data_IF_290609169481
#
_entry.id   IF_290609169481
#
_cell.length_a   1.000
_cell.length_b   1.000
_cell.length_c   1.000
_cell.angle_alpha   90.00
_cell.angle_beta   90.00
_cell.angle_gamma   90.00
#
_symmetry.space_group_name_H-M   'P 1'
#
loop_
_entity.id
_entity.type
_entity.pdbx_description
1 polymer ?
#
# COMPACT_ATOMS: atom_id res chain seq x y z
N UNK A 1 -13.19 -58.18 -22.54
CA UNK A 1 -12.55 -57.80 -20.70
C UNK A 1 -12.78 -56.13 -21.15
N UNK A 2 -13.72 -55.38 -20.35
CA UNK A 2 -14.08 -54.30 -20.53
C UNK A 2 -13.03 -53.52 -18.95
N UNK A 3 -12.61 -52.11 -19.50
CA UNK A 3 -11.68 -51.50 -18.28
C UNK A 3 -12.63 -50.80 -17.53
N UNK A 4 -12.85 -50.56 -16.38
CA UNK A 4 -13.56 -49.22 -16.10
C UNK A 4 -12.55 -48.04 -15.49
N UNK A 5 -13.55 -47.20 -16.19
CA UNK A 5 -13.09 -45.57 -15.99
C UNK A 5 -13.37 -45.45 -14.41
N UNK A 6 -12.95 -45.49 -13.52
CA UNK A 6 -13.12 -45.06 -12.29
C UNK A 6 -13.07 -43.31 -12.77
N UNK A 7 -14.24 -42.75 -12.23
CA UNK A 7 -14.48 -41.07 -12.21
C UNK A 7 -14.00 -40.97 -10.65
N UNK A 8 -13.18 -39.82 -10.60
CA UNK A 8 -12.87 -38.82 -9.73
C UNK A 8 -13.42 -38.35 -9.58
N UNK A 9 -14.38 -37.64 -8.01
CA UNK A 9 -15.37 -37.30 -7.72
C UNK A 9 -14.70 -35.80 -7.74
N UNK A 10 -15.30 -34.58 -8.17
CA UNK A 10 -15.07 -33.37 -7.89
C UNK A 10 -15.35 -32.54 -6.75
N UNK A 11 -14.40 -32.07 -6.23
CA UNK A 11 -14.26 -32.01 -5.05
C UNK A 11 -16.00 -30.46 -4.77
N UNK A 12 -16.56 -30.89 -4.00
CA UNK A 12 -17.85 -29.79 -3.55
C UNK A 12 -17.42 -28.53 -3.58
N UNK A 13 -17.75 -27.70 -4.63
CA UNK A 13 -17.41 -26.41 -4.62
C UNK A 13 -18.40 -25.70 -3.70
N UNK A 14 -18.84 -26.05 -2.92
CA UNK A 14 -19.81 -25.35 -1.98
C UNK A 14 -18.69 -23.78 -1.14
N UNK A 15 -20.00 -22.77 -1.43
CA UNK A 15 -19.27 -21.39 -1.13
C UNK A 15 -18.71 -21.27 0.28
N UNK A 16 -17.83 -21.39 1.16
CA UNK A 16 -17.11 -21.16 2.33
C UNK A 16 -18.14 -19.29 2.66
N UNK A 17 -18.89 -19.34 3.15
CA UNK A 17 -19.48 -17.97 4.16
C UNK A 17 -18.51 -17.56 5.03
N UNK A 18 -17.25 -16.93 4.43
CA UNK A 18 -16.24 -16.21 5.45
C UNK A 18 -16.75 -14.61 5.98
N UNK A 19 -17.24 -14.73 6.83
CA UNK A 19 -18.10 -13.91 7.68
C UNK A 19 -17.09 -12.26 7.30
N UNK A 20 -17.54 -11.11 7.28
CA UNK A 20 -17.27 -10.10 6.42
C UNK A 20 -16.18 -9.41 7.34
N UNK A 21 -14.70 -10.16 8.09
CA UNK A 21 -13.39 -9.94 8.80
C UNK A 21 -13.55 -7.95 8.74
N UNK A 22 -13.50 -7.18 10.59
CA UNK A 22 -13.20 -6.13 10.77
C UNK A 22 -11.62 -5.54 9.83
N UNK A 23 -11.24 -4.86 9.14
CA UNK A 23 -10.20 -4.53 8.43
C UNK A 23 -9.24 -3.94 9.73
N UNK A 24 -8.67 -4.94 10.30
CA UNK A 24 -7.67 -4.93 11.68
C UNK A 24 -6.54 -3.77 10.99
N UNK A 25 -6.05 -3.24 11.77
CA UNK A 25 -4.67 -2.31 11.52
C UNK A 25 -3.81 -3.47 11.49
N UNK A 26 -2.44 -3.54 10.73
CA UNK A 26 -1.54 -4.35 10.77
C UNK A 26 -0.65 -3.97 12.09
N UNK A 27 -0.40 -5.21 12.64
CA UNK A 27 0.23 -5.21 14.24
C UNK A 27 1.84 -6.68 13.32
N UNK A 28 2.93 -5.28 13.69
CA UNK A 28 3.95 -6.66 13.10
C UNK A 28 4.15 -7.45 14.46
N UNK A 29 4.39 -8.91 14.43
CA UNK A 29 5.22 -9.39 15.48
C UNK A 29 6.54 -8.88 16.17
N UNK A 30 7.39 -8.38 15.70
CA UNK A 30 8.68 -7.77 15.78
C UNK A 30 8.79 -6.38 14.77
N UNK A 31 9.28 -5.44 15.94
CA UNK A 31 9.66 -4.50 14.98
C UNK A 31 11.76 -4.06 15.29
N UNK A 32 12.49 -4.34 14.22
CA UNK A 32 13.74 -4.11 14.24
C UNK A 32 14.39 -2.79 13.87
N UNK A 33 14.88 -2.49 13.93
CA UNK A 33 15.74 -0.91 14.08
C UNK A 33 17.18 -1.28 13.79
N UNK A 34 18.01 -0.57 12.85
CA UNK A 34 19.11 -0.65 12.46
C UNK A 34 19.63 0.91 13.10
N UNK A 35 20.89 0.38 13.96
CA UNK A 35 21.76 1.72 14.70
C UNK A 35 21.59 3.09 14.04
N UNK A 36 21.74 2.88 12.71
CA UNK A 36 21.46 4.22 11.96
C UNK A 36 20.35 5.08 11.95
N UNK A 37 19.06 4.02 11.75
CA UNK A 37 18.00 4.23 11.83
C UNK A 37 17.38 5.16 12.95
N UNK A 38 18.10 4.60 14.05
CA UNK A 38 17.34 5.22 15.39
C UNK A 38 18.27 6.66 16.11
N UNK A 39 19.32 6.82 14.79
CA UNK A 39 20.05 8.32 14.71
C UNK A 39 18.93 9.15 14.57
N UNK A 40 18.45 8.78 13.22
CA UNK A 40 17.58 9.68 13.20
C UNK A 40 16.42 10.18 13.60
N UNK A 41 15.95 11.66 13.69
CA UNK A 41 14.89 11.97 14.28
C UNK A 41 13.42 11.56 13.78
N UNK A 42 13.65 11.22 12.42
CA UNK A 42 11.99 10.46 12.21
C UNK A 42 12.06 8.89 12.75
N UNK A 43 12.93 8.38 12.69
CA UNK A 43 13.65 6.94 13.33
C UNK A 43 13.03 6.73 14.73
N UNK A 44 13.48 8.13 15.46
CA UNK A 44 12.98 8.31 16.87
C UNK A 44 11.44 8.43 17.11
N UNK A 45 11.01 9.20 16.39
CA UNK A 45 10.02 9.19 15.79
C UNK A 45 8.16 8.19 15.51
N UNK A 46 8.83 7.20 14.65
CA UNK A 46 8.64 6.21 14.67
C UNK A 46 8.79 4.71 15.75
N UNK A 47 9.56 4.94 16.41
CA UNK A 47 10.55 4.13 17.93
C UNK A 47 9.36 4.74 18.63
N UNK A 48 8.84 6.01 18.81
CA UNK A 48 7.86 6.78 19.81
C UNK A 48 6.77 6.25 19.69
N UNK A 49 6.48 6.10 18.37
CA UNK A 49 4.94 5.49 17.73
C UNK A 49 4.45 3.86 18.30
N UNK A 50 5.33 3.30 17.65
CA UNK A 50 5.45 1.59 17.85
C UNK A 50 5.64 1.72 19.27
N UNK A 51 6.55 2.13 20.37
CA UNK A 51 6.34 2.21 21.72
C UNK A 51 5.51 2.11 22.34
N UNK A 52 4.21 3.14 21.94
CA UNK A 52 2.98 3.79 22.21
C UNK A 52 2.16 2.28 22.33
N UNK A 53 2.51 1.52 21.25
CA UNK A 53 1.60 0.70 21.17
C UNK A 53 1.49 -1.06 21.21
N UNK A 54 2.46 -0.74 22.13
CA UNK A 54 3.13 -1.99 23.39
C UNK A 54 3.93 -2.87 22.08
N UNK A 55 4.35 -2.73 21.06
CA UNK A 55 5.06 -3.68 19.99
C UNK A 55 6.43 -3.75 20.71
N UNK A 56 7.32 -5.17 20.25
CA UNK A 56 8.29 -5.63 20.74
C UNK A 56 9.07 -5.05 19.40
N UNK A 57 10.21 -4.21 20.56
CA UNK A 57 11.11 -3.54 19.88
C UNK A 57 12.22 -4.10 20.01
N UNK A 58 13.51 -4.33 18.56
CA UNK A 58 14.84 -5.03 18.71
C UNK A 58 15.63 -3.75 18.64
N UNK A 59 17.07 -3.89 19.03
CA UNK A 59 17.60 -2.68 17.98
C UNK A 59 18.61 -3.53 18.10
N UNK A 60 19.06 -3.97 16.43
CA UNK A 60 19.97 -4.19 15.49
C UNK A 60 21.38 -4.13 16.20
N UNK A 61 22.41 -5.33 16.14
CA UNK A 61 24.05 -4.44 16.29
C UNK A 61 24.74 -3.89 15.12
N UNK A 62 24.06 -3.91 13.70
CA UNK A 62 24.54 -3.48 12.93
C UNK A 62 23.29 -3.04 11.89
N UNK A 63 23.82 -1.75 10.73
CA UNK A 63 23.01 -1.84 9.36
C UNK A 63 22.66 -2.88 8.87
N UNK A 64 22.72 -4.37 9.15
CA UNK A 64 22.58 -5.46 8.38
C UNK A 64 20.96 -6.15 9.13
N UNK A 65 19.73 -6.26 8.06
CA UNK A 65 18.80 -7.04 8.93
C UNK A 65 19.18 -8.85 8.36
N UNK A 66 19.17 -9.09 9.88
CA UNK A 66 19.70 -10.64 9.98
C UNK A 66 18.71 -11.29 10.37
N UNK A 67 18.35 -12.62 10.12
CA UNK A 67 17.34 -13.80 10.98
C UNK A 67 15.98 -13.41 10.64
N UNK A 68 15.63 -13.11 9.59
CA UNK A 68 14.84 -13.38 8.54
C UNK A 68 14.32 -14.84 7.60
N UNK A 69 15.44 -15.74 7.43
CA UNK A 69 14.86 -17.22 6.83
C UNK A 69 14.91 -17.98 7.98
N UNK A 70 13.73 -18.58 8.00
CA UNK A 70 13.28 -19.98 8.54
C UNK A 70 13.08 -20.81 8.60
N UNK A 71 12.64 -21.75 8.95
CA UNK A 71 13.09 -23.34 8.65
C UNK A 71 12.92 -24.17 7.23
N UNK A 72 11.68 -23.22 6.79
CA UNK A 72 11.32 -23.51 4.62
C UNK A 72 10.83 -21.91 4.84
N UNK A 73 10.09 -21.83 3.26
CA UNK A 73 9.94 -20.79 2.71
C UNK A 73 8.73 -20.68 3.45
N UNK A 74 8.03 -21.18 3.51
CA UNK A 74 6.62 -20.88 4.50
C UNK A 74 6.60 -20.25 5.84
N UNK A 75 7.86 -20.35 6.28
CA UNK A 75 8.29 -20.02 7.79
C UNK A 75 8.88 -18.60 7.44
N UNK A 76 9.41 -18.30 6.26
CA UNK A 76 10.38 -17.32 5.84
C UNK A 76 9.63 -16.63 5.37
N UNK A 77 8.83 -16.64 4.40
CA UNK A 77 6.90 -15.81 4.11
C UNK A 77 6.69 -14.99 5.68
N UNK A 78 6.58 -16.25 6.54
CA UNK A 78 5.46 -15.33 7.70
C UNK A 78 5.97 -14.85 8.43
N UNK A 79 7.55 -15.11 8.68
CA UNK A 79 8.63 -14.17 9.82
C UNK A 79 8.69 -12.69 9.11
N UNK A 80 8.82 -12.69 7.82
CA UNK A 80 8.86 -11.81 6.89
C UNK A 80 7.78 -10.78 7.12
N UNK A 81 7.11 -11.37 6.45
CA UNK A 81 5.19 -10.56 6.68
C UNK A 81 5.04 -10.27 8.38
N UNK A 82 5.46 -10.48 8.75
CA UNK A 82 5.01 -10.46 10.57
C UNK A 82 6.28 -9.12 11.13
N UNK A 83 7.16 -8.54 10.50
CA UNK A 83 8.26 -8.33 10.66
C UNK A 83 8.45 -6.59 9.98
N UNK A 84 8.09 -5.45 11.37
CA UNK A 84 8.66 -4.51 10.41
C UNK A 84 10.07 -4.01 10.70
N UNK A 85 10.92 -3.69 9.61
CA UNK A 85 12.06 -3.79 9.78
C UNK A 85 12.70 -1.84 9.74
N UNK A 86 12.75 -1.24 10.20
CA UNK A 86 13.39 0.43 10.36
C UNK A 86 14.73 0.81 9.98
N UNK A 87 15.04 1.08 9.27
CA UNK A 87 15.85 1.38 8.23
C UNK A 87 16.48 2.82 7.63
N UNK A 88 17.66 2.92 7.03
CA UNK A 88 17.73 4.16 5.91
C UNK A 88 17.63 3.80 4.90
N UNK A 89 16.74 4.78 4.04
CA UNK A 89 16.89 4.67 2.50
C UNK A 89 18.27 4.69 1.88
N UNK A 90 18.36 3.95 1.29
CA UNK A 90 20.23 4.09 1.02
C UNK A 90 20.16 4.92 -0.19
N UNK A 91 21.31 5.04 -0.49
CA UNK A 91 21.41 6.41 -1.49
C UNK A 91 20.94 5.99 -3.21
N UNK A 92 20.42 4.79 -3.24
CA UNK A 92 19.82 4.18 -4.93
C UNK A 92 18.46 4.73 -5.13
N UNK A 93 18.17 5.49 -3.93
CA UNK A 93 16.30 5.27 -3.36
C UNK A 93 16.59 6.74 -3.84
N UNK A 94 17.39 7.92 -4.10
CA UNK A 94 17.55 8.92 -3.70
C UNK A 94 17.73 9.62 -5.80
N UNK A 95 18.00 8.54 -6.11
CA UNK A 95 17.84 9.11 -8.11
C UNK A 95 16.18 8.71 -8.47
N UNK A 96 15.12 9.25 -8.72
CA UNK A 96 13.93 8.75 -8.55
C UNK A 96 13.57 8.30 -9.88
N UNK A 97 13.21 7.09 -10.05
CA UNK A 97 12.81 6.36 -11.69
C UNK A 97 11.24 7.54 -12.06
N UNK A 98 11.42 7.15 -13.58
CA UNK A 98 10.60 7.66 -13.74
C UNK A 98 9.02 7.04 -14.04
N UNK A 99 7.89 6.93 -13.73
CA UNK A 99 6.99 5.84 -13.56
C UNK A 99 5.64 5.87 -14.76
N UNK A 100 5.75 6.00 -16.04
CA UNK A 100 4.25 6.41 -16.33
C UNK A 100 3.67 5.34 -16.28
N UNK A 101 2.48 4.80 -16.70
CA UNK A 101 1.60 6.18 -16.84
C UNK A 101 1.05 6.87 -15.57
N UNK A 102 1.93 6.71 -14.32
CA UNK A 102 1.09 6.68 -12.76
C UNK A 102 1.67 8.30 -12.75
N UNK A 103 2.60 8.82 -12.40
CA UNK A 103 3.63 9.74 -12.34
C UNK A 103 4.67 10.49 -12.95
N UNK A 104 4.98 11.49 -13.17
CA UNK A 104 6.55 11.56 -13.56
C UNK A 104 8.06 11.20 -12.76
N UNK A 105 7.56 11.03 -11.13
CA UNK A 105 8.70 10.12 -10.88
C UNK A 105 7.85 9.32 -9.79
N UNK A 106 8.96 8.35 -9.73
CA UNK A 106 8.40 7.28 -7.85
C UNK A 106 9.32 7.71 -7.27
N UNK A 107 9.18 8.04 -5.83
CA UNK A 107 9.45 7.48 -4.73
C UNK A 107 9.33 7.17 -3.71
N UNK A 108 10.26 6.18 -2.25
CA UNK A 108 9.53 5.63 -1.23
C UNK A 108 9.58 5.90 0.34
N UNK A 109 8.96 5.80 0.58
CA UNK A 109 8.44 5.64 2.24
C UNK A 109 8.61 4.69 2.85
N UNK A 110 9.47 3.45 1.94
CA UNK A 110 9.20 2.39 2.37
C UNK A 110 9.38 1.08 1.27
N UNK A 111 9.90 -0.03 1.47
CA UNK A 111 9.51 -1.01 0.60
C UNK A 111 8.94 -2.72 1.09
N UNK A 112 8.39 -3.45 0.30
CA UNK A 112 7.56 -4.29 1.32
C UNK A 112 5.66 -3.57 1.63
N UNK A 113 5.04 -4.84 1.80
CA UNK A 113 3.84 -4.36 2.12
C UNK A 113 2.94 -5.63 2.75
N UNK A 114 2.34 -5.21 3.81
CA UNK A 114 1.97 -6.26 4.79
C UNK A 114 0.60 -7.14 4.28
N UNK A 115 0.31 -6.77 3.02
CA UNK A 115 -1.08 -7.37 2.54
C UNK A 115 -0.11 -8.82 1.76
N UNK A 116 -0.80 -9.67 1.39
CA UNK A 116 -1.05 -11.26 0.96
C UNK A 116 -1.57 -11.08 -0.13
N UNK A 117 -1.41 -10.02 -1.25
CA UNK A 117 -2.26 -10.39 -2.41
C UNK A 117 -1.25 -11.13 -3.67
N UNK A 118 -2.01 -12.54 -4.12
CA UNK A 118 -1.82 -13.55 -4.25
C UNK A 118 -0.97 -13.05 -5.47
N UNK A 119 -1.67 -11.96 -6.47
CA UNK A 119 -0.66 -12.01 -7.75
C UNK A 119 0.52 -10.40 -7.62
N UNK A 120 0.86 -10.26 -6.84
CA UNK A 120 1.44 -9.07 -6.30
C UNK A 120 2.71 -8.99 -7.21
N UNK A 121 3.04 -8.61 -7.98
CA UNK A 121 3.97 -8.00 -8.93
C UNK A 121 5.06 -7.75 -7.89
N UNK A 122 5.08 -7.05 -6.37
CA UNK A 122 6.85 -6.83 -5.94
C UNK A 122 7.04 -8.06 -5.38
N UNK A 123 6.02 -9.20 -5.48
CA UNK A 123 7.27 -11.10 -5.55
C UNK A 123 7.92 -11.16 -6.73
N UNK A 124 7.93 -10.09 -7.91
CA UNK A 124 8.78 -10.26 -8.81
C UNK A 124 10.19 -9.26 -8.98
N UNK A 125 9.41 -8.31 -8.01
CA UNK A 125 10.50 -7.38 -8.23
C UNK A 125 11.20 -6.52 -6.65
N UNK A 126 10.76 -7.30 -6.11
CA UNK A 126 11.64 -7.21 -4.88
C UNK A 126 12.24 -8.47 -4.43
N UNK A 127 13.81 -8.19 -3.91
CA UNK A 127 14.59 -9.65 -3.36
C UNK A 127 14.72 -10.12 -2.30
N UNK A 128 14.64 -11.32 -2.24
CA UNK A 128 14.74 -11.88 -0.91
C UNK A 128 13.31 -12.23 0.42
N UNK A 129 13.35 -12.14 1.09
CA UNK A 129 12.31 -12.12 2.35
C UNK A 129 11.16 -11.20 2.00
N UNK A 130 10.14 -10.87 2.25
CA UNK A 130 9.14 -10.38 1.70
C UNK A 130 8.66 -9.11 2.98
N UNK A 131 10.05 -8.67 3.84
CA UNK A 131 10.17 -8.17 4.84
C UNK A 131 9.50 -6.39 4.69
N UNK A 132 8.78 -5.93 5.71
CA UNK A 132 8.75 -4.33 5.57
C UNK A 132 9.54 -3.72 5.50
N UNK A 133 10.23 -3.01 4.82
CA UNK A 133 11.27 -2.35 5.42
C UNK A 133 10.98 0.08 5.51
N UNK A 134 10.35 0.41 6.80
CA UNK A 134 10.17 1.77 6.45
C UNK A 134 11.51 2.37 6.78
N UNK A 135 11.56 4.14 6.18
CA UNK A 135 12.67 4.71 6.35
C UNK A 135 12.49 5.67 7.11
N UNK A 136 13.63 5.59 8.14
CA UNK A 136 13.72 6.47 9.00
C UNK A 136 14.47 8.17 8.42
N UNK A 137 14.51 8.02 7.30
CA UNK A 137 15.12 8.97 7.28
C UNK A 137 14.25 10.12 5.94
N UNK A 138 13.02 10.40 6.80
CA UNK A 138 12.21 11.13 6.10
C UNK A 138 12.59 12.41 5.28
N UNK A 139 13.23 13.29 6.38
CA UNK A 139 13.57 14.42 6.05
C UNK A 139 14.62 14.42 5.27
N UNK A 140 15.36 13.67 4.49
CA UNK A 140 16.47 13.63 3.43
C UNK A 140 15.65 13.26 2.59
N UNK A 141 14.45 12.47 2.37
CA UNK A 141 13.68 11.46 1.28
C UNK A 141 13.14 13.36 0.58
N UNK A 142 12.38 13.56 1.33
CA UNK A 142 11.18 14.91 1.16
C UNK A 142 12.45 16.00 0.66
N UNK A 143 13.66 16.44 1.41
CA UNK A 143 14.70 17.31 0.69
C UNK A 143 15.15 16.99 -0.43
N UNK A 144 15.30 16.00 -1.03
CA UNK A 144 15.72 15.08 -2.40
C UNK A 144 14.59 15.48 -3.39
N UNK A 145 13.33 15.66 -3.15
CA UNK A 145 12.16 15.42 -4.11
C UNK A 145 12.23 16.90 -4.44
N UNK A 146 12.84 17.57 -3.48
CA UNK A 146 12.93 19.29 -4.28
C UNK A 146 13.70 19.23 -5.63
N UNK A 147 14.51 18.54 -5.95
CA UNK A 147 15.30 18.23 -6.85
C UNK A 147 14.13 17.97 -8.21
N UNK A 148 13.40 17.74 -7.90
CA UNK A 148 12.65 17.09 -9.03
C UNK A 148 11.59 17.62 -9.06
N UNK A 149 11.27 18.78 -8.28
CA UNK A 149 10.10 19.87 -8.75
C UNK A 149 10.16 20.61 -10.34
N UNK A 150 8.85 20.54 -10.53
CA UNK A 150 8.32 21.91 -11.42
C UNK A 150 9.03 22.95 -11.90
N UNK A 151 9.35 23.40 -12.64
CA UNK A 151 10.13 24.70 -12.98
C UNK A 151 8.92 25.88 -13.92
N UNK A 152 9.26 26.62 -13.91
CA UNK A 152 8.49 27.71 -14.73
C UNK A 152 6.90 27.85 -14.74
N UNK A 153 6.18 27.70 -13.74
CA UNK A 153 4.93 26.91 -13.38
C UNK A 153 4.33 25.49 -14.44
N UNK A 154 5.27 24.83 -14.71
CA UNK A 154 4.86 23.26 -14.66
C UNK A 154 4.93 22.66 -13.02
N UNK A 155 4.02 21.54 -13.37
CA UNK A 155 3.87 20.67 -11.95
C UNK A 155 4.34 19.13 -12.57
N UNK A 156 5.13 18.80 -11.60
CA UNK A 156 5.64 17.39 -11.38
C UNK A 156 4.34 16.37 -10.09
N UNK A 157 4.50 15.29 -11.15
CA UNK A 157 3.74 14.80 -10.24
C UNK A 157 4.75 13.16 -9.43
N UNK A 158 4.30 12.63 -8.39
CA UNK A 158 5.23 11.50 -7.74
C UNK A 158 4.42 10.38 -7.15
N UNK A 159 4.80 9.32 -6.85
CA UNK A 159 3.53 8.33 -6.75
C UNK A 159 5.13 7.68 -5.60
N UNK A 160 4.18 7.18 -4.37
CA UNK A 160 4.70 6.77 -2.78
C UNK A 160 4.65 5.47 -2.35
N UNK A 161 3.47 5.18 -3.52
CA UNK A 161 3.42 3.39 -2.85
C UNK A 161 3.79 2.56 -4.32
N UNK A 162 4.67 2.69 -5.06
CA UNK A 162 5.05 1.42 -5.88
C UNK A 162 5.52 0.59 -5.74
N UNK A 163 6.29 0.44 -4.39
CA UNK A 163 6.78 -0.76 -3.34
C UNK A 163 6.19 -0.95 -1.71
N UNK A 164 5.74 -0.24 -2.08
CA UNK A 164 4.62 -0.41 -0.38
C UNK A 164 3.50 0.29 -0.79
N UNK A 165 2.47 -0.39 0.14
CA UNK A 165 1.31 0.29 0.24
C UNK A 165 1.11 1.60 1.50
N UNK A 166 1.44 2.74 1.79
CA UNK A 166 1.94 3.61 2.45
C UNK A 166 1.07 3.93 4.27
N UNK A 167 -0.62 3.94 3.66
CA UNK A 167 -1.75 3.50 4.30
C UNK A 167 -1.46 2.52 5.26
N UNK A 168 -1.08 1.43 5.03
CA UNK A 168 -0.93 0.23 5.12
C UNK A 168 0.03 -0.01 6.23
N UNK A 169 0.86 1.33 6.57
CA UNK A 169 1.47 1.07 7.61
C UNK A 169 1.93 2.04 8.48
N UNK A 170 0.66 3.17 7.65
CA UNK A 170 0.80 4.71 8.55
C UNK A 170 0.55 4.55 9.61
N UNK A 171 0.13 3.73 10.93
CA UNK A 171 -0.33 3.91 11.94
C UNK A 171 1.07 3.94 13.26
N UNK A 172 1.92 2.87 12.13
CA UNK A 172 3.42 3.01 12.45
C UNK A 172 4.22 3.96 12.56
N UNK A 173 4.34 3.90 11.21
CA UNK A 173 5.47 5.73 10.72
C UNK A 173 4.88 6.71 10.66
N UNK A 174 3.96 7.22 10.53
CA UNK A 174 3.26 8.29 10.05
C UNK A 174 3.94 9.24 8.91
N UNK A 175 4.47 8.45 7.92
CA UNK A 175 5.58 9.07 7.22
C UNK A 175 4.40 9.56 5.93
N UNK A 176 3.04 8.89 5.49
CA UNK A 176 2.41 9.00 4.93
C UNK A 176 2.06 10.78 5.30
N UNK A 177 1.52 11.01 6.45
CA UNK A 177 0.74 11.91 6.90
C UNK A 177 1.74 13.38 6.70
N UNK A 178 3.01 13.03 7.22
CA UNK A 178 4.03 14.18 7.06
C UNK A 178 4.19 14.16 5.74
N UNK A 179 4.69 13.71 5.02
CA UNK A 179 4.55 13.39 3.26
C UNK A 179 3.66 14.19 2.93
N UNK A 180 2.17 13.84 2.88
CA UNK A 180 0.87 14.81 2.54
C UNK A 180 1.16 16.33 2.61
N UNK A 181 1.63 16.28 3.94
CA UNK A 181 1.94 17.94 4.71
C UNK A 181 2.78 18.79 4.00
N UNK A 182 3.91 17.73 3.61
CA UNK A 182 5.33 18.06 3.09
C UNK A 182 4.68 18.45 1.50
N UNK A 183 3.66 17.77 0.60
CA UNK A 183 3.55 18.48 -0.75
C UNK A 183 2.37 20.00 -0.66
N UNK A 184 1.44 19.66 0.20
CA UNK A 184 0.52 20.74 0.62
C UNK A 184 1.39 22.10 0.41
N UNK A 185 2.64 21.79 0.82
CA UNK A 185 3.75 23.48 1.18
C UNK A 185 4.34 23.60 -0.22
N UNK A 186 4.80 22.79 -1.51
CA UNK A 186 5.05 23.10 -2.32
C UNK A 186 4.51 23.25 -3.56
N UNK A 187 5.27 23.91 -4.40
CA UNK A 187 4.74 24.56 -5.74
C UNK A 187 5.56 23.72 -6.50
N UNK A 188 4.53 23.26 -7.33
CA UNK A 188 4.79 22.72 -8.80
C UNK A 188 4.90 21.17 -8.21
N UNK A 189 4.82 20.54 -7.50
CA UNK A 189 4.73 19.39 -6.95
C UNK A 189 3.43 19.20 -6.51
N UNK A 190 2.81 17.59 -7.28
CA UNK A 190 1.53 16.94 -6.60
C UNK A 190 1.79 15.33 -6.43
N UNK A 191 1.52 15.19 -5.26
CA UNK A 191 1.66 13.85 -4.67
C UNK A 191 0.73 12.86 -5.21
N UNK A 192 1.33 11.21 -4.88
CA UNK A 192 0.19 10.25 -5.36
C UNK A 192 0.19 9.15 -4.48
N UNK A 193 -0.41 8.36 -4.48
CA UNK A 193 -0.35 6.80 -3.55
C UNK A 193 -1.79 6.03 -3.99
N UNK A 194 -1.77 4.89 -4.01
CA UNK A 194 -2.79 4.48 -4.00
C UNK A 194 -2.50 2.82 -3.00
N UNK A 195 -3.91 2.54 -2.14
CA UNK A 195 -4.28 1.73 -1.51
C UNK A 195 -4.95 0.39 -1.59
N UNK A 196 -5.06 -0.25 -0.52
CA UNK A 196 -5.90 -1.65 -0.22
C UNK A 196 -6.57 -1.54 0.93
N UNK A 197 -6.15 -0.25 1.92
CA UNK A 197 -6.66 -0.24 3.52
C UNK A 197 -7.35 0.91 3.39
N UNK A 198 -8.40 0.89 4.82
CA UNK A 198 -9.13 1.69 4.73
C UNK A 198 -9.13 2.86 5.93
N UNK A 199 -8.18 2.78 6.51
CA UNK A 199 -7.56 3.01 7.78
C UNK A 199 -7.23 4.82 7.81
N UNK A 200 -8.36 5.61 7.16
CA UNK A 200 -7.89 6.85 6.36
C UNK A 200 -7.79 8.02 7.12
N UNK A 201 -8.26 7.60 8.89
CA UNK A 201 -9.26 8.83 9.19
C UNK A 201 -8.50 10.20 9.71
N UNK A 202 -6.58 9.57 10.07
CA UNK A 202 -6.04 10.51 10.44
C UNK A 202 -5.08 11.41 9.21
N UNK A 203 -5.64 10.83 8.34
CA UNK A 203 -5.14 11.86 6.81
C UNK A 203 -6.06 13.09 6.58
N UNK A 204 -7.50 12.38 7.14
CA UNK A 204 -8.76 13.58 6.75
C UNK A 204 -8.08 15.12 7.03
N UNK A 205 -7.73 15.35 8.14
CA UNK A 205 -7.53 17.28 8.37
C UNK A 205 -6.07 17.72 8.30
N UNK A 206 -5.38 16.97 7.47
CA UNK A 206 -4.22 17.14 6.82
C UNK A 206 -4.21 18.48 5.36
N UNK A 207 -3.71 19.85 5.68
CA UNK A 207 -3.71 20.90 4.57
C UNK A 207 -3.09 20.29 3.92
N UNK A 208 -3.81 19.39 2.56
CA UNK A 208 -3.13 18.89 1.64
C UNK A 208 -3.35 19.63 0.33
N UNK A 209 -3.88 21.12 0.38
CA UNK A 209 -4.29 22.02 -0.50
C UNK A 209 -4.38 21.44 -1.91
N UNK A 210 -5.47 20.21 -2.07
CA UNK A 210 -5.23 19.56 -3.42
C UNK A 210 -4.47 19.09 -4.19
N UNK A 211 -3.18 19.53 -3.39
CA UNK A 211 -1.35 18.58 -4.17
C UNK A 211 -1.32 17.34 -3.75
N UNK A 212 -2.78 16.09 -3.04
CA UNK A 212 -2.88 14.47 -3.16
C UNK A 212 -3.24 14.08 -3.94
N UNK A 213 -3.49 13.17 -4.54
CA UNK A 213 -4.72 12.09 -4.75
C UNK A 213 -4.45 11.10 -4.82
N UNK A 214 -5.71 10.31 -3.44
CA UNK A 214 -5.84 9.46 -2.76
C UNK A 214 -6.49 8.47 -3.67
N UNK A 215 -5.97 7.82 -3.98
CA UNK A 215 -6.52 6.38 -4.89
C UNK A 215 -6.31 5.27 -4.06
N UNK A 216 -7.40 4.57 -4.70
CA UNK A 216 -8.02 3.14 -3.89
C UNK A 216 -7.71 2.05 -5.02
N UNK A 217 -6.96 0.83 -5.02
CA UNK A 217 -7.15 -0.09 -5.29
C UNK A 217 -8.05 -0.93 -5.55
N UNK A 218 -9.09 -1.18 -6.30
CA UNK A 218 -10.81 -1.60 -6.20
C UNK A 218 -10.73 -2.57 -7.47
N UNK A 219 -11.23 -4.02 -6.69
CA UNK A 219 -11.67 -5.05 -7.89
C UNK A 219 -13.40 -5.18 -7.84
N UNK A 220 -13.34 -6.41 -8.59
CA UNK A 220 -14.23 -7.45 -8.15
C UNK A 220 -14.18 -8.05 -7.00
N UNK A 221 -15.63 -8.49 -6.31
CA UNK A 221 -15.45 -8.52 -4.43
C UNK A 221 -14.97 -10.54 -4.95
N UNK A 222 -15.40 -10.99 -5.99
CA UNK A 222 -14.34 -12.28 -6.17
C UNK A 222 -12.99 -12.29 -6.17
N UNK A 223 -12.31 -11.40 -7.03
CA UNK A 223 -11.23 -11.29 -6.93
C UNK A 223 -10.61 -10.53 -5.97
N UNK A 224 -10.85 -9.86 -4.99
CA UNK A 224 -10.74 -9.50 -3.57
C UNK A 224 -10.59 -10.49 -3.11
N UNK A 225 -11.92 -10.84 -2.84
CA UNK A 225 -11.99 -11.84 -1.87
C UNK A 225 -11.14 -13.33 -1.72
N UNK A 226 -10.74 -13.87 -2.98
CA UNK A 226 -9.89 -14.79 -3.40
C UNK A 226 -8.39 -14.50 -2.97
N UNK A 227 -7.88 -13.09 -3.38
CA UNK A 227 -6.25 -12.81 -3.50
C UNK A 227 -5.96 -12.06 -2.85
N UNK A 228 -6.77 -11.75 -2.16
CA UNK A 228 -6.32 -10.06 -1.84
C UNK A 228 -6.45 -10.06 -0.48
N UNK A 229 -5.62 -11.00 0.67
CA UNK A 229 -5.43 -11.26 1.77
C UNK A 229 -4.50 -10.38 2.31
N UNK A 230 -5.56 -10.04 4.15
CA UNK A 230 -4.75 -8.85 4.41
C UNK A 230 -5.08 -7.41 4.03
N UNK A 231 -6.12 -7.39 3.47
CA UNK A 231 -6.36 -6.31 2.82
C UNK A 231 -7.83 -5.51 3.66
N UNK A 232 -8.53 -4.08 3.17
CA UNK A 232 -9.96 -3.65 3.70
C UNK A 232 -10.81 -4.78 2.52
N UNK A 233 -11.99 -5.49 2.75
CA UNK A 233 -12.43 -5.19 2.17
C UNK A 233 -13.00 -3.98 1.02
N UNK A 234 -13.63 -4.26 -0.17
CA UNK A 234 -14.02 -3.45 -1.50
C UNK A 234 -15.09 -2.29 -0.89
N UNK A 235 -16.17 -2.59 0.54
CA UNK A 235 -16.84 -1.89 0.22
C UNK A 235 -16.39 -0.86 1.30
N UNK A 236 -15.35 -0.99 2.16
CA UNK A 236 -14.58 -0.27 3.15
C UNK A 236 -13.27 0.56 2.57
N UNK A 237 -12.78 0.05 1.08
CA UNK A 237 -12.41 0.51 0.21
C UNK A 237 -12.72 2.17 -0.25
N UNK A 238 -14.24 1.84 -0.47
CA UNK A 238 -14.91 2.55 -1.25
C UNK A 238 -15.46 3.65 0.01
N UNK A 239 -16.14 3.45 0.85
CA UNK A 239 -15.74 4.03 2.11
C UNK A 239 -14.92 4.88 2.66
N UNK A 240 -13.43 4.31 2.48
CA UNK A 240 -12.33 5.41 2.82
C UNK A 240 -12.44 6.36 1.33
N UNK A 241 -12.51 6.06 0.33
CA UNK A 241 -12.72 7.08 -0.97
C UNK A 241 -13.43 8.31 -0.58
N UNK A 242 -14.98 7.87 0.00
CA UNK A 242 -15.38 8.92 -0.10
C UNK A 242 -15.09 9.84 1.19
N UNK A 243 -14.88 8.90 2.46
CA UNK A 243 -14.26 9.91 3.25
C UNK A 243 -13.20 10.46 2.71
N UNK A 244 -12.24 10.49 2.06
CA UNK A 244 -10.91 11.29 1.88
C UNK A 244 -11.89 12.48 0.83
N UNK A 245 -12.36 12.06 -0.41
CA UNK A 245 -13.36 13.21 -1.32
C UNK A 245 -14.27 14.23 -0.30
N UNK A 246 -15.10 13.97 0.89
CA UNK A 246 -15.37 14.96 1.49
C UNK A 246 -14.44 15.76 2.75
N UNK A 247 -13.38 15.30 2.66
CA UNK A 247 -12.23 15.76 3.32
C UNK A 247 -11.76 17.07 2.63
N UNK A 248 -11.55 17.23 0.89
CA UNK A 248 -11.81 17.41 -0.31
C UNK A 248 -10.53 17.26 -0.49
N UNK A 249 -10.13 16.26 -1.10
CA UNK A 249 -8.68 15.07 -1.78
C UNK A 249 -9.54 14.67 -3.46
N UNK A 250 -8.21 15.38 -3.89
CA UNK A 250 -8.52 14.38 -5.66
C UNK A 250 -8.38 13.11 -4.76
N UNK A 251 -9.57 12.34 -5.56
CA UNK A 251 -9.77 10.90 -5.46
C UNK A 251 -9.37 9.92 -6.90
N UNK A 252 -8.98 8.75 -6.58
CA UNK A 252 -9.28 7.99 -7.82
C UNK A 252 -9.15 6.10 -7.43
N UNK A 253 -10.08 5.71 -8.47
CA UNK A 253 -10.26 4.41 -8.57
C UNK A 253 -9.04 3.83 -9.10
N UNK A 254 -8.36 2.28 -8.61
CA UNK A 254 -7.20 1.94 -9.71
C UNK A 254 -8.05 0.37 -9.90
N UNK A 255 -8.67 0.03 -10.96
CA UNK A 255 -8.79 -1.31 -11.18
C UNK A 255 -8.01 -1.86 -11.58
N UNK A 256 -7.40 -2.71 -10.79
CA UNK A 256 -6.27 -3.34 -10.82
C UNK A 256 -5.75 -4.71 -10.09
N UNK A 257 -5.82 -5.88 -10.24
CA UNK A 257 -5.36 -6.07 -11.73
C UNK A 257 -6.79 -6.72 -12.42
N UNK A 258 -7.29 -5.91 -13.85
CA UNK A 258 -8.79 -6.61 -14.26
C UNK A 258 -8.15 -8.38 -14.81
N UNK A 259 -9.27 -8.62 -14.28
CA UNK A 259 -9.25 -10.22 -14.39
C UNK A 259 -10.07 -11.12 -15.14
N UNK A 260 -10.35 -12.19 -16.30
CA UNK A 260 -11.63 -12.30 -16.81
C UNK A 260 -11.45 -13.81 -15.46
N UNK A 261 -12.86 -13.65 -15.31
CA UNK A 261 -13.78 -14.56 -15.36
C UNK A 261 -15.08 -14.84 -15.39
N UNK A 262 -16.20 -15.99 -15.32
CA UNK A 262 -16.97 -16.26 -15.71
C UNK A 262 -18.01 -14.92 -15.27
N UNK A 263 -18.49 -13.87 -16.14
CA UNK A 263 -19.23 -13.01 -15.48
C UNK A 263 -18.78 -11.43 -14.90
N UNK A 264 -17.22 -11.31 -14.97
CA UNK A 264 -16.67 -10.35 -15.04
C UNK A 264 -17.58 -9.12 -15.20
N UNK A 265 -17.92 -8.90 -16.69
CA UNK A 265 -18.59 -7.30 -16.65
C UNK A 265 -19.80 -7.28 -15.65
N UNK A 266 -20.81 -8.08 -15.40
CA UNK A 266 -21.57 -7.46 -14.50
C UNK A 266 -20.73 -7.40 -12.93
N UNK A 267 -19.90 -8.18 -12.51
CA UNK A 267 -19.48 -7.91 -11.08
C UNK A 267 -18.63 -6.59 -10.84
N UNK A 268 -17.42 -6.11 -12.45
CA UNK A 268 -17.44 -4.69 -12.42
C UNK A 268 -18.20 -4.22 -12.67
N UNK A 269 -19.08 -3.96 -13.23
CA UNK A 269 -20.43 -2.71 -13.39
C UNK A 269 -21.30 -2.73 -12.53
N UNK A 270 -21.27 -3.78 -11.49
CA UNK A 270 -21.54 -3.61 -9.89
C UNK A 270 -20.58 -2.64 -9.26
N UNK A 271 -19.48 -3.33 -8.92
CA UNK A 271 -18.56 -2.29 -8.34
C UNK A 271 -18.35 -0.77 -9.01
N UNK A 272 -18.86 -0.45 -10.03
CA UNK A 272 -18.54 1.10 -10.79
C UNK A 272 -20.20 1.59 -9.98
N UNK A 273 -21.02 0.94 -10.39
CA UNK A 273 -22.49 1.37 -10.06
C UNK A 273 -22.55 1.51 -7.82
N UNK A 274 -21.33 0.90 -7.34
CA UNK A 274 -21.30 1.14 -5.96
C UNK A 274 -20.17 2.61 -5.99
N UNK A 275 -19.55 2.44 -6.11
CA UNK A 275 -18.38 3.74 -6.71
C UNK A 275 -19.15 4.91 -6.34
N UNK A 276 -20.31 4.86 -7.75
CA UNK A 276 -20.88 6.01 -8.10
C UNK A 276 -22.15 6.34 -7.15
N UNK A 277 -23.01 5.42 -6.16
CA UNK A 277 -23.37 5.34 -5.39
C UNK A 277 -23.19 5.87 -3.90
N UNK A 278 -21.55 5.42 -3.92
CA UNK A 278 -20.91 6.17 -2.81
C UNK A 278 -20.59 7.65 -2.64
N UNK A 279 -20.49 7.73 -4.09
CA UNK A 279 -19.73 9.48 -4.38
C UNK A 279 -20.64 10.31 -4.89
N UNK A 280 -22.19 9.86 -4.82
CA UNK A 280 -23.35 10.96 -5.59
C UNK A 280 -23.65 11.93 -5.37
N UNK A 281 -23.43 12.18 -3.45
CA UNK A 281 -23.67 13.57 -2.84
C UNK A 281 -22.11 14.27 -2.44
N UNK A 282 -21.19 13.88 -3.10
CA UNK A 282 -19.86 14.21 -2.74
C UNK A 282 -18.97 14.90 -4.24
N UNK A 283 -19.23 15.77 -5.05
CA UNK A 283 -18.82 16.76 -5.70
C UNK A 283 -17.16 16.26 -5.40
N UNK A 284 -16.62 15.87 -6.85
CA UNK A 284 -14.88 15.91 -6.44
C UNK A 284 -14.52 15.03 -7.95
N UNK A 285 -12.98 15.53 -7.77
CA UNK A 285 -11.98 15.13 -8.88
C UNK A 285 -12.10 13.78 -8.90
N UNK A 286 -13.09 13.06 -9.58
CA UNK A 286 -12.23 11.24 -9.50
C UNK A 286 -12.14 10.59 -10.76
N UNK A 287 -10.54 10.07 -10.61
CA UNK A 287 -10.35 9.86 -11.71
C UNK A 287 -10.38 8.08 -11.82
N UNK A 288 -9.83 7.61 -12.93
CA UNK A 288 -9.74 5.96 -12.82
C UNK A 288 -8.43 5.50 -13.70
N UNK A 289 -7.82 4.30 -12.91
CA UNK A 289 -6.56 4.06 -13.91
C UNK A 289 -6.97 2.37 -14.04
N UNK A 290 -6.83 2.16 -15.13
CA UNK A 290 -6.97 0.45 -15.71
C UNK A 290 -5.73 -0.18 -15.85
N UNK A 291 -5.73 -1.64 -15.51
CA UNK A 291 -4.31 -1.88 -15.21
C UNK A 291 -4.92 -3.39 -15.25
N UNK A 292 -4.92 -4.27 -16.51
CA UNK A 292 -5.03 -5.75 -16.85
C UNK A 292 -3.83 -6.41 -15.89
N UNK A 293 -4.55 -7.71 -15.55
CA UNK A 293 -3.43 -8.91 -15.09
C UNK A 293 -1.95 -8.89 -16.34
N UNK A 294 -0.98 -9.16 -15.40
CA UNK A 294 0.18 -9.06 -16.86
C UNK A 294 1.07 -10.42 -16.56
N UNK A 295 0.77 -11.30 -15.83
CA UNK A 295 1.11 -12.57 -15.05
C UNK A 295 0.49 -14.13 -14.93
#
# INVERSE_FOLDING_TARGET
MAYQLAMLETPDASPVSIAPTESRLWSPRRVVFTPDALRETWGQSIYTRVAALGLTIEILKSNRLTDLRGTDERDTYRRAKQTLAIVNAPASQFDLPPIPPSADYQFHLAQGCPAHCQYCYLAGSLSGPPVVRAYANLPQIQLNLLRYAGTDGATKSFEASCYTDPLGIEHLTGSLSDTIRFFGQQSGMHLRFVTKFDAVDGLLNIAHKGKTRARFSLNADRVSRRFEGGTATVDKRIAAMTKMARAGYPVGGVLAPIMPFDNWQEEYSDLLRRVAKSLADTPCDLTFELITHRF
#
